data_IF_822045716092
#
_entry.id   IF_822045716092
#
_cell.length_a   1.000
_cell.length_b   1.000
_cell.length_c   1.000
_cell.angle_alpha   90.00
_cell.angle_beta   90.00
_cell.angle_gamma   90.00
#
_symmetry.space_group_name_H-M   'P 1'
#
loop_
_entity.id
_entity.type
_entity.pdbx_description
1 polymer ?
#
# COMPACT_ATOMS: atom_id res chain seq x y z
N UNK A 1 -6.43 -18.15 -28.47
CA UNK A 1 -5.38 -17.75 -29.34
C UNK A 1 -4.12 -17.65 -28.22
N UNK A 2 -4.56 -16.56 -26.84
CA UNK A 2 -3.43 -16.73 -26.03
C UNK A 2 -3.06 -17.64 -25.14
N UNK A 3 -4.24 -18.74 -24.95
CA UNK A 3 -3.53 -19.82 -24.43
C UNK A 3 -2.65 -20.69 -25.43
N UNK A 4 -2.48 -20.28 -25.93
CA UNK A 4 -1.53 -21.92 -27.24
C UNK A 4 -0.30 -21.96 -26.24
N UNK A 5 0.22 -22.50 -26.83
CA UNK A 5 1.61 -23.31 -26.16
C UNK A 5 2.84 -22.51 -26.40
N UNK A 6 2.75 -22.19 -27.91
CA UNK A 6 3.45 -21.16 -28.69
C UNK A 6 3.62 -19.88 -27.78
N UNK A 7 2.73 -19.16 -27.83
CA UNK A 7 2.61 -18.01 -27.17
C UNK A 7 2.97 -17.86 -26.12
N UNK A 8 2.69 -19.35 -25.29
CA UNK A 8 2.77 -19.00 -23.43
C UNK A 8 4.18 -19.18 -24.02
N UNK A 9 4.94 -20.09 -24.39
CA UNK A 9 5.95 -20.14 -24.15
C UNK A 9 7.04 -19.22 -24.25
N UNK A 10 7.25 -18.09 -25.75
CA UNK A 10 7.08 -16.95 -25.77
C UNK A 10 7.38 -15.85 -24.91
N UNK A 11 6.01 -15.70 -23.98
CA UNK A 11 5.25 -14.53 -22.92
C UNK A 11 6.39 -15.45 -21.54
N UNK A 12 6.85 -16.81 -21.52
CA UNK A 12 7.37 -17.12 -20.23
C UNK A 12 9.17 -16.60 -20.57
N UNK A 13 9.62 -16.45 -21.82
CA UNK A 13 10.74 -16.65 -21.86
C UNK A 13 10.80 -14.81 -21.90
N UNK A 14 10.10 -14.30 -22.38
CA UNK A 14 9.98 -12.56 -21.86
C UNK A 14 9.58 -12.02 -20.45
N UNK A 15 8.61 -12.89 -19.69
CA UNK A 15 9.08 -12.95 -18.27
C UNK A 15 10.58 -13.15 -17.35
N UNK A 16 11.17 -14.30 -17.98
CA UNK A 16 11.99 -14.59 -16.58
C UNK A 16 13.60 -14.12 -18.15
N UNK A 17 13.39 -13.21 -18.81
CA UNK A 17 14.70 -12.91 -19.87
C UNK A 17 15.92 -12.53 -18.83
N UNK A 18 15.75 -11.74 -17.54
CA UNK A 18 16.71 -11.54 -16.88
C UNK A 18 17.19 -12.21 -15.85
N UNK A 19 16.68 -13.50 -15.49
CA UNK A 19 16.85 -14.48 -14.96
C UNK A 19 17.19 -15.68 -15.37
N UNK A 20 18.87 -16.34 -15.69
CA UNK A 20 18.28 -17.59 -16.52
C UNK A 20 18.80 -18.68 -15.33
N UNK A 21 17.82 -19.37 -15.27
CA UNK A 21 17.63 -20.72 -14.88
C UNK A 21 16.36 -20.64 -14.17
N UNK A 22 15.98 -19.52 -13.61
CA UNK A 22 14.88 -19.20 -12.79
C UNK A 22 13.67 -20.09 -12.80
N UNK A 23 13.38 -20.65 -13.99
CA UNK A 23 12.61 -21.60 -14.66
C UNK A 23 12.32 -23.15 -13.42
N UNK A 24 13.77 -23.66 -13.38
CA UNK A 24 13.98 -25.05 -13.38
C UNK A 24 14.47 -25.04 -11.83
N UNK A 25 13.96 -24.00 -10.96
CA UNK A 25 14.75 -23.68 -9.64
C UNK A 25 13.61 -24.33 -8.55
N UNK A 26 13.81 -24.77 -7.65
CA UNK A 26 12.91 -25.33 -6.66
C UNK A 26 12.61 -24.47 -6.25
N UNK A 27 10.95 -24.46 -5.60
CA UNK A 27 10.29 -23.44 -5.16
C UNK A 27 10.50 -22.67 -3.93
N UNK A 28 11.37 -23.34 -3.00
CA UNK A 28 11.94 -22.71 -1.45
C UNK A 28 13.01 -22.36 -1.89
N UNK A 29 14.07 -22.11 -2.72
CA UNK A 29 14.56 -21.30 -3.83
C UNK A 29 14.54 -20.45 -4.01
N UNK A 30 13.52 -20.28 -4.94
CA UNK A 30 12.93 -18.78 -5.39
C UNK A 30 11.80 -18.58 -4.32
N UNK A 31 11.46 -18.69 -2.91
CA UNK A 31 10.86 -17.86 -2.17
C UNK A 31 12.31 -17.37 -1.56
N UNK A 32 13.65 -18.09 -0.99
CA UNK A 32 14.41 -17.78 -0.40
C UNK A 32 15.19 -16.07 -1.15
N UNK A 33 15.39 -16.72 -2.53
CA UNK A 33 15.50 -16.03 -3.52
C UNK A 33 14.81 -14.64 -3.61
N UNK A 34 13.50 -14.44 -3.83
CA UNK A 34 12.45 -13.41 -3.69
C UNK A 34 12.78 -12.72 -2.22
N UNK A 35 12.86 -13.21 -0.99
CA UNK A 35 12.93 -12.64 0.35
C UNK A 35 13.93 -11.79 0.25
N UNK A 36 15.45 -12.45 -0.78
CA UNK A 36 16.56 -11.63 -0.56
C UNK A 36 16.46 -10.05 -1.26
N UNK A 37 15.83 -10.43 -2.64
CA UNK A 37 15.26 -8.98 -2.90
C UNK A 37 14.85 -8.24 -2.54
N UNK A 38 13.75 -8.32 -1.63
CA UNK A 38 12.89 -7.51 -1.01
C UNK A 38 13.78 -6.70 0.15
N UNK A 39 14.49 -7.27 0.51
CA UNK A 39 15.54 -7.28 1.76
C UNK A 39 16.36 -5.94 1.10
N UNK A 40 17.34 -6.43 -0.10
CA UNK A 40 18.42 -5.79 -1.24
C UNK A 40 17.64 -4.35 -1.70
N UNK A 41 16.08 -4.29 -1.67
CA UNK A 41 15.06 -3.06 -2.62
C UNK A 41 15.94 -1.61 -1.64
N UNK A 42 15.91 -1.49 -0.80
CA UNK A 42 16.65 -0.21 -0.03
C UNK A 42 17.51 0.27 -0.72
N UNK A 43 18.95 -1.01 -1.33
CA UNK A 43 19.81 -0.47 -2.22
C UNK A 43 19.31 -0.33 -3.53
N UNK A 44 18.81 -1.17 -4.44
CA UNK A 44 18.73 -1.46 -5.33
C UNK A 44 17.92 -0.70 -6.02
N UNK A 45 17.11 -0.19 -5.23
CA UNK A 45 16.33 1.53 -5.59
C UNK A 45 16.98 2.42 -5.97
N UNK A 46 18.27 3.22 -5.16
CA UNK A 46 19.08 4.43 -5.37
C UNK A 46 19.99 3.95 -6.63
N UNK A 47 20.75 2.65 -6.57
CA UNK A 47 21.35 2.34 -7.84
C UNK A 47 20.55 2.15 -8.98
N UNK A 48 19.63 1.95 -9.08
CA UNK A 48 18.68 2.03 -10.66
C UNK A 48 18.20 3.41 -10.98
N UNK A 49 18.16 4.13 -10.23
CA UNK A 49 18.20 5.66 -10.15
C UNK A 49 19.50 6.33 -10.58
N UNK A 50 20.46 6.15 -10.32
CA UNK A 50 21.94 6.30 -10.18
C UNK A 50 22.24 6.07 -11.80
N UNK A 51 22.20 4.47 -12.13
CA UNK A 51 23.19 4.04 -13.54
C UNK A 51 21.76 2.75 -13.73
N UNK A 52 20.72 3.83 -14.86
CA UNK A 52 19.50 3.11 -14.98
C UNK A 52 20.03 1.42 -16.49
N UNK A 53 20.87 1.98 -16.69
CA UNK A 53 21.82 1.16 -17.88
C UNK A 53 22.62 0.05 -17.63
N UNK A 54 22.92 -0.41 -15.83
CA UNK A 54 23.67 -1.29 -15.77
C UNK A 54 22.91 -2.58 -15.31
N UNK A 55 23.55 -3.69 -14.90
CA UNK A 55 22.95 -4.89 -14.76
C UNK A 55 21.73 -5.04 -13.83
N UNK A 56 22.50 -4.45 -12.69
CA UNK A 56 20.77 -3.78 -11.52
C UNK A 56 19.92 -3.38 -12.33
N UNK A 57 20.23 -2.54 -12.81
CA UNK A 57 18.91 -1.38 -14.10
C UNK A 57 18.16 -2.80 -14.50
N UNK A 58 19.01 -3.18 -15.73
CA UNK A 58 18.38 -4.46 -16.62
C UNK A 58 17.57 -5.46 -15.87
N UNK A 59 18.20 -6.11 -14.60
CA UNK A 59 17.45 -6.83 -14.00
C UNK A 59 16.16 -6.33 -13.19
N UNK A 60 16.71 -5.43 -12.26
CA UNK A 60 15.17 -4.46 -11.96
C UNK A 60 13.81 -3.95 -13.32
N UNK A 61 14.37 -4.08 -14.76
CA UNK A 61 13.10 -3.87 -15.59
C UNK A 61 12.14 -5.14 -16.37
N UNK A 62 13.15 -5.97 -15.65
CA UNK A 62 12.12 -7.56 -15.79
C UNK A 62 10.87 -7.13 -14.84
N UNK A 63 10.15 -8.35 -15.65
CA UNK A 63 8.61 -7.80 -15.23
C UNK A 63 8.41 -9.10 -14.03
N UNK A 64 8.86 -9.96 -13.79
CA UNK A 64 9.17 -10.63 -12.59
C UNK A 64 9.37 -9.58 -11.34
N UNK A 65 10.64 -9.14 -11.54
CA UNK A 65 10.73 -8.27 -10.48
C UNK A 65 10.41 -7.09 -9.95
N UNK A 66 9.31 -6.45 -10.91
CA UNK A 66 8.17 -5.77 -11.13
C UNK A 66 7.08 -5.82 -10.16
N UNK A 67 7.22 -6.93 -10.48
CA UNK A 67 5.61 -7.70 -9.68
C UNK A 67 6.09 -8.04 -8.16
N UNK A 68 7.25 -9.03 -8.13
CA UNK A 68 8.03 -9.25 -6.80
C UNK A 68 7.88 -7.82 -6.17
N UNK A 69 8.36 -6.82 -6.70
CA UNK A 69 8.44 -5.55 -5.41
C UNK A 69 7.07 -5.06 -5.55
N UNK A 70 6.12 -4.61 -6.72
CA UNK A 70 4.82 -4.59 -6.35
C UNK A 70 4.58 -5.24 -5.33
N UNK A 71 4.18 -6.18 -5.38
CA UNK A 71 3.56 -7.32 -4.23
C UNK A 71 4.04 -7.17 -2.53
N UNK A 72 5.20 -7.27 -2.61
CA UNK A 72 6.14 -6.91 -1.60
C UNK A 72 6.13 -5.32 -0.39
N UNK A 73 5.97 -4.58 -1.54
CA UNK A 73 5.73 -3.29 -1.38
C UNK A 73 4.17 -2.87 -0.42
N UNK A 74 3.52 -4.04 -1.50
CA UNK A 74 1.70 -4.23 -1.14
C UNK A 74 1.57 -5.04 1.00
N UNK A 75 2.66 -5.70 0.73
CA UNK A 75 2.49 -7.08 1.94
C UNK A 75 3.04 -6.28 2.78
N UNK A 76 4.24 -5.37 3.00
CA UNK A 76 5.00 -4.29 3.90
C UNK A 76 3.75 -3.59 4.34
N UNK A 77 2.94 -2.85 3.40
CA UNK A 77 2.15 -1.69 3.93
C UNK A 77 1.23 -2.69 4.53
N UNK A 78 0.51 -3.62 4.34
CA UNK A 78 -0.51 -4.64 4.85
C UNK A 78 -0.17 -4.89 6.88
N UNK A 79 1.13 -4.97 6.51
CA UNK A 79 1.93 -5.84 7.88
C UNK A 79 2.15 -4.26 9.17
N UNK A 80 2.45 -2.86 8.30
CA UNK A 80 2.28 -1.80 8.78
C UNK A 80 1.24 -1.35 9.05
N UNK A 81 -0.28 -1.56 9.00
CA UNK A 81 -1.58 -1.24 9.23
C UNK A 81 -1.58 -2.62 10.13
N UNK A 82 -1.18 -3.81 10.30
CA UNK A 82 -1.29 -4.72 11.41
C UNK A 82 -1.16 -4.39 12.11
N UNK A 83 0.20 -3.74 12.39
CA UNK A 83 1.09 -3.30 13.56
C UNK A 83 0.25 -1.82 13.64
N UNK A 84 -0.13 -1.09 13.54
CA UNK A 84 -0.61 0.06 14.02
C UNK A 84 -2.44 -0.16 14.76
N UNK A 85 -3.03 -1.60 13.87
CA UNK A 85 -3.87 -1.81 14.45
C UNK A 85 -3.59 -2.76 16.00
N UNK A 86 -2.42 -3.32 15.78
CA UNK A 86 -2.24 -4.15 17.46
C UNK A 86 -1.07 -3.29 18.31
N UNK A 87 -1.15 -2.46 17.96
CA UNK A 87 0.50 -1.29 18.54
C UNK A 87 0.45 -1.48 19.83
N UNK A 88 1.51 -2.03 20.26
CA UNK A 88 1.89 -2.80 21.53
C UNK A 88 2.29 -1.66 22.67
N UNK A 89 1.71 -0.42 22.12
CA UNK A 89 1.81 0.48 22.95
C UNK A 89 0.93 0.28 24.41
N UNK A 90 1.39 0.46 25.20
CA UNK A 90 1.09 0.35 26.68
C UNK A 90 -0.32 0.88 26.73
N UNK A 91 -1.38 -0.32 27.19
CA UNK A 91 -3.01 0.32 26.97
C UNK A 91 -3.63 1.68 27.41
N UNK A 92 -2.80 2.17 28.51
CA UNK A 92 -2.84 3.41 29.00
C UNK A 92 -2.78 4.56 27.87
N UNK A 93 -1.31 4.24 27.55
CA UNK A 93 -1.01 5.37 26.12
C UNK A 93 -2.17 5.09 24.77
N UNK A 94 -2.63 3.82 24.86
CA UNK A 94 -3.35 3.98 23.55
C UNK A 94 -5.20 4.47 24.09
N UNK A 95 -5.45 4.46 25.27
CA UNK A 95 -6.57 4.78 25.98
C UNK A 95 -6.09 6.21 26.09
N UNK A 96 -5.62 7.02 26.20
CA UNK A 96 -5.05 8.44 26.30
C UNK A 96 -5.05 8.80 25.29
N UNK A 97 -4.35 8.71 24.47
CA UNK A 97 -4.73 9.07 22.68
C UNK A 97 -6.28 8.76 22.31
N UNK A 98 -6.91 7.79 22.57
CA UNK A 98 -8.54 7.70 22.14
C UNK A 98 -9.20 8.50 22.61
N UNK A 99 -8.77 8.91 23.53
CA UNK A 99 -9.69 10.00 24.33
C UNK A 99 -9.51 11.15 24.22
N UNK A 100 -8.21 11.62 22.98
CA UNK A 100 -7.94 13.35 22.59
C UNK A 100 -8.64 13.22 21.57
N UNK A 101 -9.25 14.48 20.97
CA UNK A 101 -9.72 14.26 19.81
C UNK A 101 -8.32 15.00 18.85
N UNK A 102 -8.67 14.72 17.60
CA UNK A 102 -6.99 15.03 16.26
C UNK A 102 -5.90 14.93 17.43
N UNK A 103 -5.60 13.12 17.40
CA UNK A 103 -4.12 12.84 18.18
C UNK A 103 -3.40 13.57 17.25
N UNK A 104 -1.92 13.59 18.04
CA UNK A 104 -1.09 13.89 16.95
C UNK A 104 -0.25 12.55 16.34
N UNK A 105 -0.37 12.78 14.98
CA UNK A 105 -0.28 11.56 14.03
C UNK A 105 1.28 10.67 14.32
N UNK A 106 1.28 9.46 15.03
CA UNK A 106 2.35 8.57 14.96
C UNK A 106 3.41 8.15 14.01
N UNK A 107 4.51 7.61 14.57
CA UNK A 107 5.63 7.40 13.36
C UNK A 107 4.84 6.48 12.85
N UNK A 108 4.07 5.39 12.91
CA UNK A 108 3.87 4.26 12.20
C UNK A 108 2.09 4.91 11.19
N UNK A 109 1.69 5.58 11.57
CA UNK A 109 0.72 6.85 10.50
C UNK A 109 1.54 6.80 9.74
N UNK A 110 3.04 8.32 9.76
CA UNK A 110 3.67 8.93 8.99
C UNK A 110 4.18 8.10 8.01
N UNK A 111 4.53 6.36 8.48
CA UNK A 111 5.16 5.54 7.82
C UNK A 111 3.61 5.30 6.77
N UNK A 112 2.74 4.63 6.98
CA UNK A 112 1.20 4.38 6.36
C UNK A 112 0.86 5.71 4.99
N UNK A 113 0.94 6.90 5.60
CA UNK A 113 0.99 7.82 4.86
C UNK A 113 1.73 8.25 3.81
N UNK A 114 3.38 7.83 3.99
CA UNK A 114 4.07 8.06 2.89
C UNK A 114 3.47 6.55 2.15
N UNK A 115 3.09 5.63 2.33
CA UNK A 115 2.92 4.51 1.23
C UNK A 115 1.89 5.03 0.48
N UNK A 116 0.80 5.67 1.19
CA UNK A 116 -0.89 5.71 0.42
C UNK A 116 -0.21 7.01 -0.83
N UNK A 117 0.81 7.79 -0.49
CA UNK A 117 0.77 9.16 -1.28
C UNK A 117 1.61 7.98 -2.53
N UNK A 118 2.73 6.89 -2.34
CA UNK A 118 2.84 6.10 -3.86
C UNK A 118 2.34 5.18 -4.01
N UNK A 119 1.24 4.93 -3.06
CA UNK A 119 -0.23 4.34 -4.04
C UNK A 119 -0.60 5.15 -4.64
N UNK A 120 -1.07 6.12 -4.34
CA UNK A 120 -1.95 7.48 -5.60
C UNK A 120 -1.17 7.67 -6.37
N UNK A 121 0.03 7.89 -6.27
CA UNK A 121 0.93 7.93 -7.57
C UNK A 121 0.84 7.12 -8.84
N UNK A 122 0.99 6.02 -7.91
CA UNK A 122 1.10 4.97 -8.84
C UNK A 122 -0.04 4.64 -9.69
N UNK A 123 -1.56 4.87 -9.17
CA UNK A 123 -2.46 4.37 -9.91
C UNK A 123 -3.16 5.89 -10.65
N UNK A 124 -2.40 7.11 -10.49
CA UNK A 124 -2.30 8.33 -11.17
C UNK A 124 -1.57 7.71 -12.91
N UNK A 125 -0.81 7.30 -12.34
CA UNK A 125 0.07 6.78 -13.79
C UNK A 125 -0.15 5.54 -14.33
N UNK A 126 -0.73 4.57 -13.53
CA UNK A 126 -1.59 3.30 -14.60
C UNK A 126 -3.12 4.40 -15.11
N UNK A 127 -3.51 5.71 -14.33
CA UNK A 127 -4.92 5.93 -15.17
C UNK A 127 -3.86 6.54 -16.71
N UNK A 128 -3.52 7.52 -16.52
CA UNK A 128 -2.13 8.11 -17.61
C UNK A 128 -1.71 7.27 -18.76
N UNK A 129 -1.24 5.77 -18.36
CA UNK A 129 -0.64 5.52 -19.44
C UNK A 129 -1.91 4.30 -19.61
N UNK A 130 -2.37 3.86 -19.30
CA UNK A 130 -3.82 2.93 -20.01
C UNK A 130 -5.04 3.47 -20.71
N UNK A 131 -4.90 4.84 -19.96
CA UNK A 131 -6.47 5.85 -20.26
C UNK A 131 -7.74 5.55 -19.34
N UNK A 132 -7.91 6.52 -19.17
CA UNK A 132 -9.43 6.35 -18.14
C UNK A 132 -10.72 4.99 -18.75
N UNK A 133 -10.89 4.80 -19.98
CA UNK A 133 -11.65 3.80 -20.83
C UNK A 133 -11.46 2.58 -20.50
N UNK A 134 -9.57 2.16 -20.63
CA UNK A 134 -9.94 0.95 -20.63
C UNK A 134 -9.83 0.78 -18.89
N UNK A 135 -9.10 1.61 -18.16
CA UNK A 135 -9.62 1.21 -16.49
C UNK A 135 -10.70 1.35 -15.98
N UNK A 136 -11.64 1.89 -16.46
CA UNK A 136 -13.26 1.83 -15.47
C UNK A 136 -13.94 0.82 -15.79
N UNK A 137 -13.07 0.04 -17.29
CA UNK A 137 -13.74 -0.91 -17.56
C UNK A 137 -13.36 -2.09 -16.93
N UNK A 138 -12.58 -2.33 -16.01
CA UNK A 138 -11.67 -3.23 -15.37
C UNK A 138 -11.55 -2.91 -13.92
N UNK A 139 -12.64 -3.62 -12.92
CA UNK A 139 -13.58 -3.84 -12.07
C UNK A 139 -12.52 -4.48 -10.71
N UNK A 140 -11.21 -4.35 -10.70
CA UNK A 140 -10.77 -4.30 -9.81
C UNK A 140 -9.83 -2.81 -9.62
N UNK A 141 -9.55 -2.22 -10.43
CA UNK A 141 -9.18 -0.67 -10.71
C UNK A 141 -10.21 -0.28 -9.65
N UNK A 142 -11.20 -0.27 -9.94
CA UNK A 142 -12.24 0.30 -9.01
C UNK A 142 -12.68 0.08 -7.71
N UNK A 143 -11.82 -1.20 -7.28
CA UNK A 143 -11.66 -1.47 -5.77
C UNK A 143 -10.74 -0.86 -5.11
N UNK A 144 -9.24 -0.57 -5.98
CA UNK A 144 -8.06 0.31 -6.02
C UNK A 144 -8.50 1.45 -5.54
N UNK A 145 -8.90 1.58 -6.37
CA UNK A 145 -9.89 3.63 -6.54
C UNK A 145 -10.80 3.91 -4.86
N UNK A 146 -11.37 3.17 -4.93
CA UNK A 146 -12.36 3.17 -3.68
C UNK A 146 -11.29 2.92 -2.61
N UNK A 147 -10.68 2.24 -2.16
CA UNK A 147 -9.91 1.72 -1.22
C UNK A 147 -8.92 3.04 -1.14
N UNK A 148 -8.28 3.53 -2.18
CA UNK A 148 -7.15 4.65 -1.90
C UNK A 148 -8.12 5.93 -1.65
N UNK A 149 -9.37 6.04 -2.23
CA UNK A 149 -10.16 6.83 -1.84
C UNK A 149 -10.45 7.02 -0.60
N UNK A 150 -11.13 6.18 0.53
CA UNK A 150 -11.05 5.77 1.79
C UNK A 150 -9.94 6.02 2.12
N UNK A 151 -8.58 5.62 2.05
CA UNK A 151 -7.49 6.51 2.95
C UNK A 151 -7.34 8.09 2.95
N UNK A 152 -7.13 8.34 1.19
CA UNK A 152 -7.29 9.76 1.25
C UNK A 152 -8.42 10.88 2.02
N UNK A 153 -9.82 10.03 2.52
CA UNK A 153 -10.46 10.71 2.65
C UNK A 153 -10.34 10.85 4.54
N UNK A 154 -9.47 9.68 4.93
CA UNK A 154 -9.23 9.36 6.51
C UNK A 154 -8.25 10.09 6.73
N UNK A 155 -7.26 10.57 5.55
CA UNK A 155 -6.19 11.64 5.91
C UNK A 155 -6.51 13.18 5.82
N UNK A 156 -7.46 13.80 5.44
CA UNK A 156 -8.12 14.40 5.24
C UNK A 156 -8.76 14.78 6.37
N UNK A 157 -9.82 14.16 6.74
CA UNK A 157 -10.48 14.33 7.98
C UNK A 157 -9.55 14.21 9.47
N UNK A 158 -8.66 13.50 9.54
CA UNK A 158 -7.44 13.61 10.11
C UNK A 158 -6.84 15.24 10.47
N UNK A 159 -6.83 15.38 9.09
CA UNK A 159 -5.92 16.97 9.16
C UNK A 159 -6.70 18.04 9.42
N UNK A 160 -8.05 17.83 9.55
CA UNK A 160 -8.99 18.75 9.89
C UNK A 160 -9.19 18.27 11.24
N UNK A 161 -9.18 17.19 11.84
CA UNK A 161 -8.86 17.09 13.27
C UNK A 161 -7.62 18.35 14.18
N UNK A 162 -7.43 18.04 13.28
CA UNK A 162 -5.35 18.03 14.03
C UNK A 162 -5.83 20.12 13.73
N UNK A 163 -6.81 20.62 13.08
CA UNK A 163 -6.36 21.90 13.11
C UNK A 163 -7.55 22.36 13.64
N UNK A 164 -9.00 21.67 13.57
CA UNK A 164 -9.78 22.54 14.94
C UNK A 164 -9.35 22.18 16.00
N UNK A 165 -8.11 21.22 16.40
CA UNK A 165 -7.76 21.12 18.03
C UNK A 165 -7.14 22.34 17.89
N UNK A 166 -6.01 22.50 16.94
CA UNK A 166 -5.16 23.46 17.03
C UNK A 166 -5.19 25.14 17.03
N UNK A 167 -7.06 25.30 16.51
CA UNK A 167 -7.49 26.84 16.79
C UNK A 167 -8.40 26.41 17.69
N UNK A 168 -8.46 25.62 18.28
CA UNK A 168 -9.40 25.96 19.66
C UNK A 168 -10.89 25.63 19.45
N UNK A 169 -11.41 25.42 18.07
CA UNK A 169 -13.09 25.13 17.23
C UNK A 169 -13.59 23.78 18.03
N UNK A 170 -12.81 23.46 18.78
CA UNK A 170 -13.50 22.41 19.69
C UNK A 170 -13.97 22.20 20.33
N UNK A 171 -13.84 23.45 21.43
CA UNK A 171 -14.70 23.91 22.73
C UNK A 171 -12.96 24.04 23.61
N UNK A 172 -13.69 24.37 24.59
CA UNK A 172 -12.64 24.62 25.41
C UNK A 172 -12.25 23.48 26.70
N UNK A 173 -12.68 22.59 26.86
CA UNK A 173 -12.52 21.48 27.48
C UNK A 173 -12.10 20.28 26.79
N UNK A 174 -11.13 19.12 27.37
CA UNK A 174 -11.01 17.71 27.04
C UNK A 174 -12.01 17.00 27.49
N UNK A 175 -13.69 17.02 26.29
CA UNK A 175 -15.12 16.09 26.52
C UNK A 175 -14.59 14.53 26.24
N UNK A 176 -14.75 13.93 27.33
CA UNK A 176 -14.63 12.47 27.70
C UNK A 176 -14.94 11.57 25.84
N UNK A 177 -14.56 10.79 25.58
CA UNK A 177 -15.60 9.82 24.40
C UNK A 177 -16.92 9.75 23.65
N UNK A 178 -17.49 9.68 24.83
CA UNK A 178 -18.48 9.25 24.66
C UNK A 178 -19.55 10.36 24.72
N UNK A 179 -19.13 11.76 25.06
CA UNK A 179 -19.90 12.56 24.53
C UNK A 179 -18.89 13.87 23.10
N UNK A 180 -18.98 12.79 22.58
CA UNK A 180 -18.09 13.41 21.26
C UNK A 180 -19.36 13.34 20.29
N UNK A 181 -19.59 14.36 19.59
CA UNK A 181 -20.50 14.47 18.41
C UNK A 181 -20.69 13.41 17.37
N UNK A 182 -21.40 13.01 17.16
CA UNK A 182 -21.36 11.88 16.25
C UNK A 182 -21.04 12.32 14.68
N UNK A 183 -20.89 13.45 14.31
CA UNK A 183 -20.01 14.36 12.90
C UNK A 183 -19.01 14.47 13.64
N UNK A 184 -18.40 13.86 14.80
CA UNK A 184 -16.83 14.36 14.70
C UNK A 184 -15.90 13.54 14.11
N UNK A 185 -14.72 14.60 13.20
CA UNK A 185 -14.20 14.04 12.05
C UNK A 185 -13.22 13.06 12.85
N UNK A 186 -12.80 12.67 14.01
CA UNK A 186 -11.64 11.90 14.58
C UNK A 186 -12.56 10.51 14.65
N UNK A 187 -14.11 10.42 14.67
CA UNK A 187 -15.04 9.34 14.51
C UNK A 187 -15.06 8.75 13.44
N UNK A 188 -15.10 9.82 12.40
CA UNK A 188 -15.64 9.19 11.31
C UNK A 188 -14.06 8.44 10.53
N UNK A 189 -12.59 9.66 10.66
CA UNK A 189 -11.75 8.73 10.34
C UNK A 189 -11.23 7.52 10.63
N UNK A 190 -11.59 7.27 11.68
CA UNK A 190 -11.72 6.10 12.26
C UNK A 190 -12.44 4.79 11.60
N UNK A 191 -13.61 5.20 11.34
CA UNK A 191 -14.72 4.61 11.03
C UNK A 191 -13.87 4.42 9.46
N UNK A 192 -13.93 4.94 8.24
CA UNK A 192 -12.86 5.18 7.29
C UNK A 192 -12.12 4.49 7.04
N UNK A 193 -11.22 4.50 8.04
CA UNK A 193 -9.50 3.84 8.10
C UNK A 193 -9.50 2.15 8.19
N UNK A 194 -10.93 2.06 9.17
CA UNK A 194 -11.00 0.27 9.42
C UNK A 194 -11.80 0.05 7.74
N UNK A 195 -12.57 0.65 7.49
CA UNK A 195 -13.77 -0.06 6.02
C UNK A 195 -12.12 0.15 4.78
N UNK A 196 -11.51 1.19 4.69
CA UNK A 196 -9.95 1.00 4.07
C UNK A 196 -9.00 -0.01 4.08
N UNK A 197 -8.90 -0.62 5.62
CA UNK A 197 -8.21 -1.60 5.96
C UNK A 197 -8.77 -2.76 5.43
N UNK A 198 -10.47 -3.11 5.79
CA UNK A 198 -10.60 -4.21 4.86
C UNK A 198 -10.44 -4.31 3.71
N UNK A 199 -10.93 -3.45 2.79
CA UNK A 199 -10.46 -2.98 1.44
C UNK A 199 -9.02 -3.87 1.21
N UNK A 200 -8.37 -2.71 2.12
CA UNK A 200 -6.80 -3.63 1.98
C UNK A 200 -6.51 -5.09 1.88
N UNK A 201 -7.51 -5.64 2.72
CA UNK A 201 -7.36 -7.32 2.72
C UNK A 201 -7.53 -8.04 1.51
N UNK A 202 -8.50 -7.37 1.04
CA UNK A 202 -9.78 -7.95 0.06
C UNK A 202 -8.81 -7.61 -1.46
N UNK A 203 -7.95 -7.08 -1.55
CA UNK A 203 -7.26 -6.79 -2.80
C UNK A 203 -5.83 -8.19 -2.96
N UNK A 204 -5.42 -8.55 -1.56
CA UNK A 204 -4.70 -9.47 -1.71
C UNK A 204 -5.21 -10.81 -2.43
N UNK A 205 -6.29 -11.44 -2.57
CA UNK A 205 -6.85 -12.04 -3.25
C UNK A 205 -7.04 -11.85 -4.52
N UNK A 206 -6.20 -10.60 -5.22
CA UNK A 206 -5.99 -10.56 -6.38
C UNK A 206 -4.60 -10.80 -6.85
N UNK A 207 -3.77 -11.44 -5.72
CA UNK A 207 -2.26 -11.81 -5.95
C UNK A 207 -2.61 -12.84 -6.32
N UNK A 208 -3.46 -13.62 -5.65
CA UNK A 208 -3.48 -15.85 -5.36
C UNK A 208 -4.66 -15.56 -7.38
N UNK A 209 -4.92 -14.93 -7.92
CA UNK A 209 -5.57 -14.66 -9.20
C UNK A 209 -4.26 -15.17 -10.80
N UNK A 210 -3.05 -14.88 -10.08
CA UNK A 210 -2.02 -14.77 -11.29
C UNK A 210 -1.82 -16.43 -11.18
N UNK A 211 -2.59 -17.03 -12.66
CA UNK A 211 -2.20 -18.31 -13.17
C UNK A 211 -1.39 -17.99 -13.96
#
# INVERSE_FOLDING_TARGET
FVAHPHCQHLLTTLWYDQLPGWRKRHPFTKLFLCFCFIIALPILAPTYLIHPHGCVGQLMRSPLIKFINHSASFAIFIFLLLIASTDTLTKTDLQRRSEIRGPDPNVIEMLILWWVIGFVWSEMKQIWEEGLKAYVRQWWNWLDFLMLGLYLTTVALRVVAVILRKTNQYGTEPLPRNQWPETDPTLLSEALFSIAHIFSFARIIFLFQVR
#
